data_IF_052384220450
#
_entry.id   IF_052384220450
#
_cell.length_a   1.000
_cell.length_b   1.000
_cell.length_c   1.000
_cell.angle_alpha   90.00
_cell.angle_beta   90.00
_cell.angle_gamma   90.00
#
_symmetry.space_group_name_H-M   'P 1'
#
loop_
_entity.id
_entity.type
_entity.pdbx_description
1 polymer ?
#
# COMPACT_ATOMS: atom_id res chain seq x y z
N UNK A 1 -62.20 53.65 2.29
CA UNK A 1 -60.99 53.43 3.52
C UNK A 1 -60.28 52.31 3.57
N UNK A 2 -59.78 51.68 3.38
CA UNK A 2 -59.73 50.14 2.72
C UNK A 2 -58.23 49.54 3.62
N UNK A 3 -58.93 49.17 4.86
CA UNK A 3 -57.70 48.38 5.90
C UNK A 3 -56.79 47.25 5.51
N UNK A 4 -55.29 47.92 5.94
CA UNK A 4 -54.34 47.03 4.77
C UNK A 4 -54.25 46.17 5.36
N UNK A 5 -53.99 44.96 4.74
CA UNK A 5 -53.95 43.05 5.49
C UNK A 5 -52.40 42.96 5.42
N UNK A 6 -52.54 42.46 6.83
CA UNK A 6 -51.19 41.68 7.40
C UNK A 6 -50.37 41.29 6.61
N UNK A 7 -49.24 41.68 6.67
CA UNK A 7 -47.89 40.86 6.36
C UNK A 7 -47.21 39.87 6.96
N UNK A 8 -48.02 38.76 6.61
CA UNK A 8 -47.38 37.34 7.23
C UNK A 8 -46.33 37.02 6.40
N UNK A 9 -44.98 36.89 8.51
CA UNK A 9 -43.91 36.82 7.93
C UNK A 9 -43.09 35.24 7.40
N UNK A 10 -42.53 35.72 6.43
CA UNK A 10 -41.66 33.99 6.08
C UNK A 10 -41.10 33.51 6.75
N UNK A 11 -41.46 32.14 6.40
CA UNK A 11 -40.48 31.33 8.57
C UNK A 11 -39.61 30.91 8.06
N UNK A 12 -38.07 31.51 8.60
CA UNK A 12 -37.07 31.10 7.95
C UNK A 12 -36.80 29.92 7.90
N UNK A 13 -36.00 29.19 7.07
CA UNK A 13 -35.81 28.20 7.13
C UNK A 13 -35.11 27.27 7.50
N UNK A 14 -35.34 26.59 9.17
CA UNK A 14 -33.75 25.89 9.62
C UNK A 14 -32.83 25.32 8.99
N UNK A 15 -31.89 25.75 8.64
CA UNK A 15 -30.43 25.24 8.43
C UNK A 15 -30.07 24.00 9.08
N UNK A 16 -30.61 23.82 10.43
CA UNK A 16 -30.16 22.50 11.45
C UNK A 16 -29.79 21.26 10.92
N UNK A 17 -30.58 20.62 9.54
CA UNK A 17 -30.79 19.44 9.15
C UNK A 17 -29.66 18.92 8.17
N UNK A 18 -29.68 19.95 7.22
CA UNK A 18 -29.03 19.86 5.88
C UNK A 18 -27.12 19.97 6.51
N UNK A 19 -27.11 20.25 7.74
CA UNK A 19 -25.49 20.26 8.58
C UNK A 19 -25.47 19.14 8.92
N UNK A 20 -25.92 18.33 9.01
CA UNK A 20 -26.16 16.94 10.10
C UNK A 20 -26.08 16.13 8.97
N UNK A 21 -26.38 16.39 7.41
CA UNK A 21 -25.74 15.27 6.55
C UNK A 21 -24.56 15.64 6.04
N UNK A 22 -24.27 16.80 6.03
CA UNK A 22 -23.01 17.20 5.25
C UNK A 22 -21.90 16.40 6.30
N UNK A 23 -22.16 16.71 7.57
CA UNK A 23 -21.20 16.09 8.61
C UNK A 23 -21.33 14.90 8.64
N UNK A 24 -22.14 14.27 8.32
CA UNK A 24 -22.16 12.34 8.17
C UNK A 24 -21.32 12.06 7.12
N UNK A 25 -21.51 12.70 6.09
CA UNK A 25 -20.67 12.77 5.14
C UNK A 25 -19.63 12.60 4.84
N UNK A 26 -18.59 13.58 5.79
CA UNK A 26 -17.25 14.20 5.89
C UNK A 26 -17.01 13.18 6.59
N UNK A 27 -17.29 12.61 7.96
CA UNK A 27 -17.76 11.66 8.75
C UNK A 27 -17.18 10.13 8.14
N UNK A 28 -18.01 9.99 6.81
CA UNK A 28 -18.21 8.48 5.98
C UNK A 28 -16.69 8.49 5.31
N UNK A 29 -16.62 9.65 4.90
CA UNK A 29 -14.95 10.05 3.72
C UNK A 29 -14.08 9.79 4.94
N UNK A 30 -13.85 10.68 5.79
CA UNK A 30 -12.48 10.61 6.53
C UNK A 30 -12.47 8.61 6.74
N UNK A 31 -13.41 8.39 7.27
CA UNK A 31 -13.04 6.52 7.81
C UNK A 31 -12.90 6.11 6.54
N UNK A 32 -13.44 5.73 5.41
CA UNK A 32 -12.75 5.47 3.97
C UNK A 32 -11.61 6.20 4.14
N UNK A 33 -11.37 6.85 3.77
CA UNK A 33 -9.80 7.29 3.65
C UNK A 33 -8.48 6.94 5.01
N UNK A 34 -9.06 6.83 6.07
CA UNK A 34 -8.12 5.88 7.57
C UNK A 34 -7.96 4.62 6.70
N UNK A 35 -8.88 3.63 6.55
CA UNK A 35 -9.25 2.03 6.28
C UNK A 35 -8.26 1.98 4.97
N UNK A 36 -8.53 2.92 4.10
CA UNK A 36 -7.80 2.80 2.78
C UNK A 36 -5.52 2.93 3.29
N UNK A 37 -5.70 3.71 3.89
CA UNK A 37 -4.42 4.16 3.94
C UNK A 37 -3.94 3.02 5.38
N UNK A 38 -4.86 2.19 5.88
CA UNK A 38 -4.63 1.71 6.92
C UNK A 38 -4.00 0.23 5.98
N UNK A 39 -5.02 -0.49 5.08
CA UNK A 39 -4.65 -1.43 3.76
C UNK A 39 -3.09 -0.86 3.28
N UNK A 40 -3.12 -0.14 2.68
CA UNK A 40 -2.08 0.12 2.11
C UNK A 40 -0.25 0.19 2.55
N UNK A 41 -0.27 0.63 4.04
CA UNK A 41 0.34 0.30 4.90
C UNK A 41 0.53 -1.16 5.73
N UNK A 42 -0.41 -2.12 5.37
CA UNK A 42 -0.38 -3.48 5.60
C UNK A 42 0.14 -4.07 4.44
N UNK A 43 -0.26 -3.71 3.06
CA UNK A 43 -0.25 -4.03 1.92
C UNK A 43 1.68 -3.91 1.63
N UNK A 44 2.04 -2.49 1.99
CA UNK A 44 3.26 -2.38 2.16
C UNK A 44 4.24 -2.92 2.75
N UNK A 45 4.03 -3.45 4.06
CA UNK A 45 5.07 -4.43 5.03
C UNK A 45 5.30 -5.64 4.54
N UNK A 46 4.13 -6.43 3.90
CA UNK A 46 4.26 -7.30 2.97
C UNK A 46 4.99 -7.50 1.45
N UNK A 47 4.94 -6.43 1.14
CA UNK A 47 5.75 -5.86 -0.07
C UNK A 47 7.27 -5.76 -0.20
N UNK A 48 7.39 -4.81 1.18
CA UNK A 48 9.22 -4.45 0.99
C UNK A 48 9.59 -5.84 1.39
N UNK A 49 8.43 -6.67 2.80
CA UNK A 49 9.53 -7.77 2.95
C UNK A 49 9.62 -8.92 2.49
N UNK A 50 8.75 -9.04 1.11
CA UNK A 50 8.95 -9.73 -0.14
C UNK A 50 10.54 -9.43 -0.78
N UNK A 51 10.33 -8.25 -1.14
CA UNK A 51 11.23 -7.48 -1.67
C UNK A 51 12.83 -7.51 -1.10
N UNK A 52 12.82 -7.53 -0.03
CA UNK A 52 13.42 -7.05 0.86
C UNK A 52 14.59 -8.91 1.19
N UNK A 53 13.86 -9.72 1.31
CA UNK A 53 13.71 -11.42 1.37
C UNK A 53 14.44 -11.77 -0.16
N UNK A 54 13.43 -11.40 -0.98
CA UNK A 54 14.68 -11.92 -2.46
C UNK A 54 15.44 -11.33 -2.56
N UNK A 55 16.19 -9.71 -2.51
CA UNK A 55 17.46 -9.15 -2.30
C UNK A 55 18.13 -10.15 -1.81
N UNK A 56 18.03 -10.09 -0.80
CA UNK A 56 19.12 -11.28 0.06
C UNK A 56 18.96 -12.41 0.08
N UNK A 57 18.09 -13.35 -0.67
CA UNK A 57 18.02 -14.19 -1.04
C UNK A 57 19.08 -14.98 -2.16
N UNK A 58 18.82 -13.63 -3.40
CA UNK A 58 20.35 -13.85 -3.98
C UNK A 58 21.86 -13.48 -3.66
N UNK A 59 21.61 -12.47 -2.70
CA UNK A 59 22.98 -12.37 -2.34
C UNK A 59 23.70 -13.03 -1.58
N UNK A 60 22.77 -14.17 -0.73
CA UNK A 60 22.82 -15.37 0.50
C UNK A 60 23.08 -16.63 -0.83
N UNK A 61 22.63 -16.90 -1.42
CA UNK A 61 22.67 -18.12 -2.69
C UNK A 61 24.35 -17.44 -3.22
N UNK A 62 24.49 -16.77 -3.86
CA UNK A 62 26.09 -16.36 -4.59
C UNK A 62 26.76 -16.21 -3.09
N UNK A 63 26.67 -15.96 -1.93
CA UNK A 63 27.55 -16.20 -0.77
C UNK A 63 27.86 -17.74 -0.29
N UNK A 64 26.92 -18.48 -0.47
CA UNK A 64 26.63 -19.97 -0.69
C UNK A 64 27.72 -20.29 -1.05
N UNK A 65 27.61 -19.98 -2.72
CA UNK A 65 28.09 -20.44 -3.75
C UNK A 65 29.91 -20.32 -3.64
N UNK A 66 30.23 -19.52 -2.98
CA UNK A 66 31.72 -18.94 -3.10
C UNK A 66 31.83 -19.16 -2.18
N UNK A 67 31.40 -19.89 -0.95
CA UNK A 67 32.17 -20.36 0.65
C UNK A 67 31.89 -21.74 0.11
N UNK A 68 30.81 -22.28 -0.61
CA UNK A 68 30.94 -24.07 -1.11
C UNK A 68 32.35 -23.92 -2.43
N UNK A 69 32.40 -23.20 -2.90
CA UNK A 69 33.84 -23.01 -3.77
C UNK A 69 34.83 -23.47 -3.30
N UNK A 70 35.15 -22.63 -2.05
CA UNK A 70 35.83 -22.12 -1.15
C UNK A 70 36.15 -23.86 -0.37
N UNK A 71 35.44 -24.25 0.12
CA UNK A 71 35.16 -25.41 0.92
C UNK A 71 35.93 -26.54 -0.15
N UNK A 72 35.64 -26.82 -0.92
CA UNK A 72 36.18 -27.53 -2.59
C UNK A 72 37.84 -27.62 -2.10
N UNK A 73 38.41 -26.80 -1.82
CA UNK A 73 39.87 -26.83 -1.99
C UNK A 73 40.40 -27.05 -1.05
N UNK A 74 39.65 -27.91 0.25
CA UNK A 74 39.76 -28.65 1.50
C UNK A 74 39.74 -28.34 2.82
N UNK A 75 39.56 -26.61 2.79
CA UNK A 75 39.11 -26.34 4.03
C UNK A 75 38.07 -26.76 4.60
N UNK A 76 38.36 -27.10 6.10
CA UNK A 76 37.32 -26.80 6.91
C UNK A 76 36.69 -25.81 7.28
N UNK A 77 35.44 -26.27 7.42
CA UNK A 77 34.22 -24.87 7.94
C UNK A 77 34.72 -24.28 8.85
N UNK A 78 35.27 -24.97 9.87
CA UNK A 78 35.67 -24.67 11.26
C UNK A 78 36.91 -23.93 11.18
N UNK A 79 38.29 -24.48 9.79
CA UNK A 79 39.18 -23.81 10.05
C UNK A 79 39.20 -22.66 9.02
N UNK A 80 38.17 -22.09 8.49
CA UNK A 80 38.10 -21.39 6.75
C UNK A 80 38.84 -19.72 7.13
N UNK A 81 40.16 -19.73 6.93
CA UNK A 81 40.90 -18.74 6.76
C UNK A 81 40.49 -18.05 5.93
N UNK A 82 39.80 -16.50 6.32
CA UNK A 82 39.55 -15.67 5.08
C UNK A 82 38.02 -15.64 4.51
N UNK A 83 37.52 -16.01 5.88
CA UNK A 83 35.43 -15.46 5.71
C UNK A 83 35.60 -14.36 5.43
N UNK A 84 36.11 -13.42 6.30
CA UNK A 84 35.88 -12.17 6.12
C UNK A 84 35.88 -11.46 4.66
N UNK A 85 36.89 -11.97 3.96
CA UNK A 85 36.84 -11.73 2.52
C UNK A 85 35.96 -12.08 1.72
N UNK A 86 34.86 -13.57 1.87
CA UNK A 86 34.05 -13.48 1.51
C UNK A 86 32.54 -12.98 1.46
N UNK A 87 32.59 -12.43 3.00
CA UNK A 87 31.87 -11.70 3.48
C UNK A 87 31.47 -10.09 3.36
N UNK A 88 32.72 -9.48 3.03
CA UNK A 88 33.15 -8.37 3.20
C UNK A 88 32.09 -7.42 1.91
N UNK A 89 32.19 -8.23 0.53
CA UNK A 89 31.04 -8.02 -1.19
C UNK A 89 29.83 -7.55 -0.19
N UNK A 90 29.26 -8.65 0.35
CA UNK A 90 27.93 -8.97 0.74
C UNK A 90 27.66 -7.40 1.78
N UNK A 91 28.62 -6.81 2.85
CA UNK A 91 28.40 -5.77 3.25
C UNK A 91 28.80 -4.32 2.43
N UNK A 92 29.48 -4.74 1.16
CA UNK A 92 29.26 -3.66 0.53
C UNK A 92 28.57 -3.27 -0.66
N UNK A 93 28.20 -4.58 -0.78
CA UNK A 93 26.53 -4.18 -1.71
C UNK A 93 25.10 -3.64 -0.84
N UNK A 94 25.03 -3.94 0.57
CA UNK A 94 23.93 -3.85 1.31
C UNK A 94 24.30 -3.05 2.49
N UNK A 95 23.48 -1.94 2.72
CA UNK A 95 23.83 -1.54 4.17
C UNK A 95 23.37 -2.06 5.52
N UNK A 96 21.88 -3.04 4.75
CA UNK A 96 21.01 -3.27 5.85
C UNK A 96 21.29 -4.81 6.39
N UNK A 97 22.15 -5.07 5.90
CA UNK A 97 22.49 -6.78 6.65
C UNK A 97 23.37 -6.09 7.77
N UNK A 98 22.85 -7.05 9.54
CA UNK A 98 23.50 -6.27 10.34
C UNK A 98 24.59 -7.29 10.92
N UNK A 99 24.30 -8.66 10.56
CA UNK A 99 25.20 -9.67 11.05
C UNK A 99 25.17 -10.52 9.91
N UNK A 100 26.14 -11.66 9.90
CA UNK A 100 26.11 -12.69 8.92
C UNK A 100 27.01 -13.72 9.48
N UNK A 101 25.77 -15.12 10.07
CA UNK A 101 26.26 -15.84 11.01
C UNK A 101 26.88 -17.33 10.23
N UNK A 102 27.45 -18.40 10.61
CA UNK A 102 27.65 -19.71 9.99
C UNK A 102 27.62 -20.61 11.49
N UNK A 103 26.66 -21.78 11.01
CA UNK A 103 26.60 -22.29 12.26
C UNK A 103 26.48 -24.19 11.42
N UNK A 104 26.76 -25.14 12.57
CA UNK A 104 26.28 -26.18 12.07
C UNK A 104 25.11 -27.02 11.99
N UNK A 105 25.26 -28.41 11.77
CA UNK A 105 23.91 -29.39 11.92
C UNK A 105 23.20 -29.43 12.85
N UNK A 106 24.28 -28.39 14.34
CA UNK A 106 23.50 -28.87 15.64
C UNK A 106 23.36 -27.35 16.14
N UNK A 107 23.05 -26.40 15.31
CA UNK A 107 23.24 -24.87 15.57
C UNK A 107 24.46 -24.39 16.82
N UNK A 108 25.49 -24.83 16.40
CA UNK A 108 26.57 -24.39 16.45
C UNK A 108 27.30 -23.47 15.83
N UNK A 109 27.90 -22.28 16.18
CA UNK A 109 27.93 -21.18 15.81
C UNK A 109 29.66 -21.55 15.35
N UNK A 110 30.18 -21.49 14.25
CA UNK A 110 31.36 -21.31 13.26
C UNK A 110 31.99 -20.18 12.90
N UNK A 111 31.19 -19.50 12.44
CA UNK A 111 31.29 -17.37 12.68
C UNK A 111 30.52 -16.52 12.54
N UNK A 112 30.72 -15.68 13.15
CA UNK A 112 29.91 -14.59 13.35
C UNK A 112 30.34 -13.03 13.00
N UNK A 113 30.09 -12.90 11.70
CA UNK A 113 31.12 -11.14 11.31
C UNK A 113 29.25 -10.12 11.59
N UNK A 114 29.42 -9.45 12.28
CA UNK A 114 28.45 -8.10 12.15
C UNK A 114 28.76 -6.97 12.16
N UNK A 115 28.08 -5.96 11.52
CA UNK A 115 28.56 -4.73 11.34
C UNK A 115 28.14 -3.96 12.85
N UNK A 116 30.00 -3.16 12.96
CA UNK A 116 29.30 -2.01 14.22
C UNK A 116 28.07 -1.45 13.97
N UNK A 117 26.79 -1.47 15.19
CA UNK A 117 26.22 -0.79 15.06
C UNK A 117 26.67 0.82 15.38
N UNK A 118 27.17 2.01 15.40
CA UNK A 118 27.74 3.24 15.70
C UNK A 118 27.01 3.39 16.64
N UNK A 119 27.68 2.96 18.03
CA UNK A 119 27.03 3.21 19.51
C UNK A 119 27.39 4.61 20.08
N UNK A 120 27.22 5.77 19.18
CA UNK A 120 27.22 6.69 19.61
C UNK A 120 27.68 8.00 19.03
N UNK A 121 26.76 8.98 19.18
CA UNK A 121 27.44 10.34 18.10
C UNK A 121 29.20 10.73 18.25
N UNK A 122 29.83 9.73 18.23
CA UNK A 122 31.67 10.08 18.21
C UNK A 122 32.14 9.17 17.22
N UNK A 123 31.48 7.72 16.99
CA UNK A 123 32.30 6.96 16.35
C UNK A 123 32.32 6.89 14.98
N UNK A 124 32.22 7.67 14.26
CA UNK A 124 31.65 7.52 12.79
C UNK A 124 33.01 7.34 12.24
N UNK A 125 33.90 7.31 12.25
CA UNK A 125 34.86 7.17 11.64
C UNK A 125 35.84 5.05 11.70
N UNK A 126 35.06 4.39 12.13
CA UNK A 126 35.64 2.83 11.80
C UNK A 126 34.31 2.25 11.54
N UNK A 127 33.94 2.37 10.20
CA UNK A 127 33.09 1.68 9.32
C UNK A 127 33.57 0.05 9.34
N UNK A 128 34.73 -0.53 9.70
CA UNK A 128 35.09 -2.30 9.80
C UNK A 128 33.86 -2.79 10.09
N UNK A 129 33.94 -4.15 9.10
CA UNK A 129 33.36 -5.13 9.89
C UNK A 129 34.33 -5.07 10.99
N UNK A 130 33.51 -5.83 12.21
CA UNK A 130 33.86 -6.15 13.70
C UNK A 130 34.21 -7.33 13.84
N UNK A 131 34.92 -7.99 13.37
CA UNK A 131 35.41 -9.12 13.57
C UNK A 131 35.27 -9.57 15.32
N UNK A 132 33.93 -10.54 15.52
CA UNK A 132 34.20 -11.36 16.81
C UNK A 132 34.16 -12.68 16.49
N UNK A 133 35.92 -12.63 17.20
CA UNK A 133 35.91 -14.45 16.65
C UNK A 133 35.48 -14.75 17.95
N UNK A 134 34.72 -15.95 18.33
CA UNK A 134 34.82 -16.29 19.39
C UNK A 134 35.64 -17.59 19.44
N UNK A 135 36.23 -17.93 20.50
CA UNK A 135 37.07 -19.01 21.14
C UNK A 135 36.68 -19.76 21.12
N UNK A 136 37.15 -21.53 20.04
CA UNK A 136 36.45 -22.63 20.40
C UNK A 136 36.30 -23.31 21.80
N UNK A 137 36.66 -22.11 22.80
CA UNK A 137 36.73 -22.89 23.95
C UNK A 137 35.67 -22.19 24.77
N UNK A 138 35.00 -21.17 24.10
CA UNK A 138 34.21 -20.53 24.77
C UNK A 138 32.80 -20.93 25.04
N UNK A 139 32.28 -21.68 26.12
CA UNK A 139 30.86 -22.46 26.24
C UNK A 139 30.10 -22.06 25.00
N UNK A 140 29.85 -23.03 24.22
CA UNK A 140 28.71 -23.23 23.35
C UNK A 140 27.52 -22.50 23.86
N UNK A 141 27.66 -21.62 23.22
CA UNK A 141 26.30 -20.31 23.60
C UNK A 141 25.43 -20.71 22.78
N UNK A 142 24.44 -21.57 23.33
CA UNK A 142 23.62 -22.61 21.93
C UNK A 142 22.57 -21.38 21.80
N UNK A 143 22.61 -20.79 20.75
CA UNK A 143 21.90 -19.69 20.43
C UNK A 143 20.13 -20.46 19.91
N UNK A 144 19.47 -20.09 21.20
CA UNK A 144 18.20 -20.50 21.34
C UNK A 144 17.27 -19.94 19.37
N UNK A 145 18.44 -20.64 18.93
CA UNK A 145 17.11 -20.04 17.58
C UNK A 145 16.09 -20.55 17.28
N UNK A 146 14.69 -19.53 16.92
CA UNK A 146 13.74 -20.04 16.69
C UNK A 146 13.13 -21.28 15.87
N UNK A 147 14.11 -22.10 15.47
CA UNK A 147 13.93 -23.12 14.76
C UNK A 147 13.81 -24.77 15.60
N UNK A 148 12.56 -24.68 15.20
CA UNK A 148 12.11 -26.32 16.16
C UNK A 148 13.12 -27.23 15.73
N UNK A 149 13.14 -27.44 14.04
CA UNK A 149 14.60 -28.37 13.83
C UNK A 149 15.14 -27.66 12.20
N UNK A 150 16.45 -27.62 12.08
CA UNK A 150 16.60 -27.39 10.68
C UNK A 150 16.42 -27.99 9.37
N UNK A 151 15.61 -29.87 9.76
CA UNK A 151 14.98 -30.41 8.95
C UNK A 151 13.82 -29.73 8.44
N UNK A 152 13.12 -29.00 9.14
CA UNK A 152 11.68 -28.03 8.80
C UNK A 152 11.92 -27.08 7.64
N UNK A 153 13.56 -26.65 7.89
CA UNK A 153 14.02 -25.59 6.93
C UNK A 153 14.23 -25.69 5.07
N UNK A 154 14.78 -27.24 5.69
CA UNK A 154 15.45 -28.32 4.25
C UNK A 154 14.45 -27.79 3.24
N UNK A 155 12.43 -28.21 3.68
CA UNK A 155 11.52 -28.44 3.05
C UNK A 155 11.43 -27.11 2.34
N UNK A 156 11.29 -26.43 3.23
CA UNK A 156 10.52 -24.99 2.98
C UNK A 156 10.84 -24.35 1.91
N UNK A 157 12.56 -23.84 1.75
CA UNK A 157 13.40 -22.84 1.16
C UNK A 157 13.35 -21.78 1.56
N UNK A 158 14.18 -21.37 2.42
CA UNK A 158 14.62 -19.65 3.04
C UNK A 158 12.89 -19.16 4.01
N UNK A 159 13.00 -19.97 5.13
CA UNK A 159 12.06 -19.22 5.92
C UNK A 159 12.62 -17.72 6.96
N UNK A 160 11.96 -17.06 7.19
CA UNK A 160 12.19 -15.30 7.84
C UNK A 160 11.41 -15.41 9.16
N UNK A 161 11.64 -16.33 10.04
CA UNK A 161 11.65 -16.53 10.88
C UNK A 161 11.50 -14.57 11.84
N UNK A 162 10.67 -14.10 12.18
CA UNK A 162 10.61 -13.24 13.09
C UNK A 162 11.46 -13.56 14.58
N UNK A 163 12.53 -12.93 14.72
CA UNK A 163 13.05 -13.41 16.34
C UNK A 163 13.72 -12.37 17.20
N UNK A 164 13.49 -12.07 18.32
CA UNK A 164 13.84 -11.07 18.72
C UNK A 164 14.14 -9.37 18.14
N UNK A 165 13.17 -9.18 17.01
CA UNK A 165 12.99 -8.16 16.10
C UNK A 165 13.80 -8.32 15.05
N UNK A 166 14.51 -9.41 14.50
CA UNK A 166 15.63 -9.60 13.65
C UNK A 166 14.96 -10.57 13.21
N UNK A 167 14.94 -10.42 11.37
CA UNK A 167 14.54 -11.48 10.58
C UNK A 167 16.11 -12.46 9.98
N UNK A 168 15.36 -13.74 9.77
CA UNK A 168 16.88 -14.57 9.98
C UNK A 168 16.48 -14.92 8.56
N UNK A 169 17.43 -15.16 7.28
CA UNK A 169 17.21 -15.91 6.11
C UNK A 169 18.72 -16.91 5.89
N UNK A 170 18.30 -18.15 6.00
CA UNK A 170 19.05 -19.46 6.22
C UNK A 170 19.66 -19.65 4.87
N UNK A 171 20.77 -20.56 4.98
CA UNK A 171 20.75 -20.99 3.41
C UNK A 171 21.48 -22.24 3.64
N UNK A 172 20.96 -23.44 3.59
CA UNK A 172 22.12 -24.63 3.90
C UNK A 172 23.61 -24.88 2.77
N UNK A 173 24.41 -24.89 3.90
CA UNK A 173 25.81 -24.88 3.00
C UNK A 173 25.84 -26.51 2.69
N UNK A 174 26.54 -27.26 1.68
CA UNK A 174 26.97 -28.80 1.49
C UNK A 174 28.72 -28.39 1.34
N UNK A 175 29.28 -29.32 2.29
CA UNK A 175 30.76 -29.33 1.69
C UNK A 175 30.78 -31.01 0.73
N UNK A 176 31.78 -30.80 -0.39
CA UNK A 176 31.71 -32.05 -0.77
C UNK A 176 32.41 -33.34 -0.45
N UNK A 177 33.60 -32.61 0.67
CA UNK A 177 34.48 -33.38 1.10
C UNK A 177 34.16 -34.04 2.30
N UNK A 178 33.59 -33.40 3.18
CA UNK A 178 32.79 -33.44 4.03
C UNK A 178 31.66 -33.84 4.23
N UNK A 179 31.06 -34.77 5.25
CA UNK A 179 29.46 -34.87 5.46
C UNK A 179 29.43 -34.15 6.70
N UNK A 180 30.13 -32.51 6.61
CA UNK A 180 29.59 -31.49 7.82
C UNK A 180 29.10 -30.72 6.74
N UNK A 181 27.24 -30.74 7.09
CA UNK A 181 26.72 -29.48 6.72
C UNK A 181 26.51 -28.42 7.73
N UNK A 182 26.28 -27.39 6.62
CA UNK A 182 26.17 -25.88 7.88
C UNK A 182 25.49 -25.74 7.25
N UNK A 183 24.80 -24.24 8.25
CA UNK A 183 23.81 -23.05 7.96
C UNK A 183 24.35 -21.81 7.91
N UNK A 184 24.36 -20.69 6.54
CA UNK A 184 24.64 -19.87 6.77
C UNK A 184 23.41 -19.11 6.63
N UNK A 185 23.38 -17.85 7.77
CA UNK A 185 22.14 -17.11 8.33
C UNK A 185 22.46 -15.62 7.72
N UNK A 186 21.58 -14.72 7.38
CA UNK A 186 21.81 -13.20 6.81
C UNK A 186 20.63 -12.81 7.77
N UNK A 187 21.38 -11.70 8.85
CA UNK A 187 20.56 -11.37 9.67
C UNK A 187 20.41 -9.84 9.40
N UNK A 188 19.15 -9.46 9.54
CA UNK A 188 18.90 -7.81 9.63
C UNK A 188 17.62 -7.55 10.53
N UNK A 189 18.06 -6.58 10.63
CA UNK A 189 16.87 -5.66 11.93
C UNK A 189 15.25 -5.35 11.34
N UNK A 190 14.32 -5.79 11.98
CA UNK A 190 13.19 -4.74 12.11
C UNK A 190 13.45 -3.11 11.80
N UNK A 191 14.33 -2.87 12.76
CA UNK A 191 14.67 -1.35 12.42
C UNK A 191 14.32 -0.57 10.66
N UNK A 192 14.94 -1.59 9.46
CA UNK A 192 14.89 -1.06 8.33
C UNK A 192 13.77 -0.75 7.97
N UNK A 193 12.78 -1.78 8.15
CA UNK A 193 11.20 -1.49 7.90
C UNK A 193 10.65 -0.48 8.36
N UNK A 194 11.12 -0.40 9.87
CA UNK A 194 10.33 0.80 10.44
C UNK A 194 10.72 1.83 9.91
N UNK A 195 11.85 2.12 9.51
CA UNK A 195 12.70 3.29 8.68
C UNK A 195 12.06 3.76 7.13
N UNK A 196 11.64 2.52 6.86
CA UNK A 196 10.74 2.21 5.81
C UNK A 196 9.90 3.01 5.48
N UNK A 197 8.96 2.21 6.78
CA UNK A 197 7.82 2.76 7.20
C UNK A 197 7.31 3.80 7.62
N UNK A 198 8.60 4.46 8.50
CA UNK A 198 8.52 5.90 8.90
C UNK A 198 8.19 7.09 7.47
N UNK A 199 9.50 6.50 6.74
CA UNK A 199 9.66 7.79 5.47
C UNK A 199 8.15 7.65 4.72
N UNK A 200 7.60 6.62 4.92
CA UNK A 200 6.30 6.27 4.00
C UNK A 200 4.89 6.86 4.76
N UNK A 201 5.16 6.63 5.69
CA UNK A 201 3.73 7.36 6.72
C UNK A 201 4.35 8.92 6.58
N UNK A 202 5.31 9.41 6.92
CA UNK A 202 5.45 10.76 7.14
C UNK A 202 5.33 11.25 5.81
N UNK A 203 5.67 11.05 4.67
CA UNK A 203 5.81 11.22 3.31
C UNK A 203 4.38 11.53 2.73
N UNK A 204 3.30 10.32 3.25
CA UNK A 204 2.05 10.14 2.17
C UNK A 204 0.76 10.65 3.41
N UNK A 205 1.26 10.90 4.86
CA UNK A 205 0.34 11.33 5.38
C UNK A 205 0.21 12.97 5.20
N UNK A 206 1.23 13.60 4.91
CA UNK A 206 0.98 14.84 4.32
C UNK A 206 0.43 15.06 3.15
N UNK A 207 0.15 14.28 2.11
CA UNK A 207 -0.30 14.21 0.60
C UNK A 207 -2.10 13.52 0.99
N UNK A 208 -1.96 12.94 1.94
CA UNK A 208 -3.43 12.30 2.35
C UNK A 208 -4.30 13.82 2.69
N UNK A 209 -3.36 14.57 4.36
CA UNK A 209 -3.90 15.06 4.50
C UNK A 209 -4.79 16.70 3.33
N UNK A 210 -3.55 16.79 2.17
CA UNK A 210 -3.42 17.41 1.81
C UNK A 210 -5.07 17.49 0.93
N UNK A 211 -4.91 16.21 0.58
CA UNK A 211 -6.37 15.69 -0.45
C UNK A 211 -7.24 15.42 -0.02
N UNK A 212 -7.04 15.20 1.53
CA UNK A 212 -8.43 15.21 2.29
C UNK A 212 -8.99 17.19 2.43
N UNK A 213 -8.23 17.78 2.57
CA UNK A 213 -8.46 18.74 2.52
C UNK A 213 -9.45 20.01 1.42
N UNK A 214 -8.67 19.14 0.23
CA UNK A 214 -9.07 19.61 -0.94
C UNK A 214 -10.49 18.91 -1.35
N UNK A 215 -10.75 17.36 -1.10
CA UNK A 215 -11.98 17.12 -1.38
C UNK A 215 -13.03 17.42 -0.45
N UNK A 216 -13.05 17.77 0.91
CA UNK A 216 -13.42 18.33 1.44
C UNK A 216 -13.97 19.63 0.85
N UNK A 217 -12.87 20.88 0.39
CA UNK A 217 -13.62 22.11 0.33
C UNK A 217 -14.18 21.31 -1.61
N UNK A 218 -13.86 20.63 -2.26
CA UNK A 218 -14.48 20.61 -3.86
C UNK A 218 -15.99 20.25 -2.96
N UNK A 219 -16.11 19.28 -2.51
CA UNK A 219 -17.38 19.12 -1.87
C UNK A 219 -18.18 19.85 -0.88
N UNK A 220 -17.57 20.54 -0.67
CA UNK A 220 -18.64 22.13 0.52
C UNK A 220 -18.88 23.22 -0.51
N UNK A 221 -17.87 23.22 -1.84
CA UNK A 221 -18.33 23.92 -3.05
C UNK A 221 -19.32 23.29 -3.82
N UNK A 222 -19.50 21.83 -3.82
CA UNK A 222 -20.25 21.03 -4.71
C UNK A 222 -21.70 21.88 -4.16
N UNK A 223 -21.70 21.43 -2.95
CA UNK A 223 -22.93 21.34 -1.78
C UNK A 223 -23.35 22.48 -2.09
N UNK A 224 -22.60 23.76 -1.66
CA UNK A 224 -22.86 25.26 -2.10
C UNK A 224 -23.62 25.41 -3.53
N UNK A 225 -23.09 25.05 -4.57
CA UNK A 225 -23.42 25.56 -5.86
C UNK A 225 -24.90 24.77 -6.03
N UNK A 226 -24.50 23.71 -5.92
CA UNK A 226 -25.84 22.69 -6.13
C UNK A 226 -27.05 22.44 -5.45
N UNK A 227 -27.50 22.80 -4.06
CA UNK A 227 -28.04 23.08 -3.16
C UNK A 227 -28.89 24.47 -3.08
N UNK A 228 -27.82 25.92 -3.26
CA UNK A 228 -28.33 26.93 -2.49
C UNK A 228 -29.01 28.08 -4.26
N UNK A 229 -28.32 27.59 -5.31
CA UNK A 229 -28.52 28.45 -6.65
C UNK A 229 -30.14 27.47 -7.09
N UNK A 230 -30.61 26.23 -7.15
CA UNK A 230 -31.24 25.60 -7.64
C UNK A 230 -32.84 25.80 -6.80
N UNK A 231 -32.79 25.78 -6.06
CA UNK A 231 -33.81 25.95 -4.86
C UNK A 231 -34.40 27.12 -4.91
N UNK A 232 -33.37 28.42 -5.39
CA UNK A 232 -34.29 29.37 -5.89
C UNK A 232 -35.11 30.06 -6.70
N UNK A 233 -34.46 28.89 -7.79
CA UNK A 233 -35.28 29.27 -9.33
C UNK A 233 -36.51 28.10 -9.27
N UNK A 234 -36.18 27.56 -8.26
CA UNK A 234 -37.57 26.31 -7.82
C UNK A 234 -38.62 26.90 -7.37
N UNK A 235 -38.16 28.04 -5.64
CA UNK A 235 -38.88 28.94 -5.17
C UNK A 235 -39.91 29.92 -5.87
N UNK A 236 -39.14 30.72 -6.95
CA UNK A 236 -39.30 31.27 -7.75
C UNK A 236 -40.57 30.79 -8.35
N UNK A 237 -40.21 29.84 -9.44
CA UNK A 237 -41.34 28.88 -10.22
C UNK A 237 -42.51 28.98 -9.70
N UNK A 238 -42.54 28.11 -8.35
CA UNK A 238 -43.91 27.49 -7.68
C UNK A 238 -44.10 29.02 -7.15
N UNK A 239 -43.92 29.99 -6.77
CA UNK A 239 -44.09 31.39 -6.55
C UNK A 239 -44.49 32.01 -7.67
N UNK A 240 -44.26 31.94 -9.04
CA UNK A 240 -44.76 32.77 -10.05
C UNK A 240 -46.16 31.74 -10.47
N UNK A 241 -46.05 30.22 -10.36
CA UNK A 241 -47.20 29.21 -10.76
C UNK A 241 -48.78 29.60 -9.59
N UNK A 242 -47.91 29.90 -8.43
CA UNK A 242 -49.24 30.27 -7.38
C UNK A 242 -49.98 31.78 -7.06
N UNK A 243 -48.94 32.66 -7.65
CA UNK A 243 -49.61 33.55 -8.28
C UNK A 243 -50.62 33.81 -8.94
N UNK A 244 -50.09 33.16 -10.23
CA UNK A 244 -51.02 32.83 -11.39
C UNK A 244 -52.30 32.27 -11.14
N UNK A 245 -52.37 31.12 -10.64
CA UNK A 245 -53.29 30.04 -9.77
C UNK A 245 -54.48 31.26 -9.09
N UNK A 246 -54.47 32.48 -8.66
CA UNK A 246 -55.30 33.10 -7.91
C UNK A 246 -56.22 34.04 -9.27
N UNK A 247 -55.48 33.49 -10.83
CA UNK A 247 -56.89 33.50 -11.48
C UNK A 247 -57.79 32.42 -11.56
N UNK A 248 -59.22 32.82 -11.86
CA UNK A 248 -60.65 32.21 -11.25
C UNK A 248 -60.31 30.16 -11.97
N UNK A 249 -60.09 29.61 -10.72
CA UNK A 249 -60.04 28.20 -11.07
C UNK A 249 -60.71 27.34 -12.22
N UNK A 250 -60.63 27.70 -13.22
CA UNK A 250 -61.05 26.55 -14.36
C UNK A 250 -60.38 25.17 -13.90
N UNK A 251 -61.06 24.41 -13.15
CA UNK A 251 -61.28 23.22 -13.31
C UNK A 251 -60.81 22.40 -14.40
N UNK A 252 -59.46 22.23 -14.00
CA UNK A 252 -58.41 21.29 -15.02
C UNK A 252 -58.41 19.51 -14.45
N UNK A 253 -59.24 18.97 -15.18
CA UNK A 253 -59.19 17.74 -15.29
C UNK A 253 -58.07 17.27 -15.47
N UNK A 254 -57.45 16.34 -14.12
CA UNK A 254 -56.76 15.16 -13.87
C UNK A 254 -55.81 14.40 -15.23
N UNK A 255 -54.74 14.81 -15.87
CA UNK A 255 -54.19 14.22 -16.57
C UNK A 255 -52.87 13.90 -16.06
N UNK A 256 -52.60 12.38 -15.51
CA UNK A 256 -51.62 11.80 -15.11
C UNK A 256 -50.64 11.14 -15.49
N UNK A 257 -50.27 11.44 -17.29
CA UNK A 257 -49.67 10.65 -17.79
C UNK A 257 -48.31 11.22 -18.44
N UNK A 258 -47.98 12.77 -17.82
CA UNK A 258 -46.92 13.23 -18.53
C UNK A 258 -45.41 13.11 -17.49
N UNK A 259 -45.74 12.38 -16.28
CA UNK A 259 -44.22 12.78 -15.61
C UNK A 259 -43.17 10.97 -16.19
N UNK A 260 -44.23 10.47 -16.34
CA UNK A 260 -43.67 8.89 -17.08
C UNK A 260 -42.64 9.21 -17.84
N UNK A 261 -42.91 10.21 -19.27
CA UNK A 261 -43.03 10.73 -20.24
C UNK A 261 -40.87 11.49 -20.04
N UNK A 262 -41.57 12.18 -18.96
CA UNK A 262 -39.67 13.11 -18.47
C UNK A 262 -39.19 12.53 -17.64
N UNK A 263 -39.01 11.15 -17.10
CA UNK A 263 -38.50 10.16 -16.63
C UNK A 263 -37.76 9.32 -17.57
N UNK A 264 -38.27 8.94 -18.49
CA UNK A 264 -37.94 8.36 -19.93
C UNK A 264 -36.55 8.73 -20.55
N UNK A 265 -37.16 10.21 -20.57
CA UNK A 265 -36.07 11.28 -21.17
C UNK A 265 -35.15 11.49 -20.44
N UNK A 266 -35.35 11.27 -19.48
CA UNK A 266 -34.05 11.34 -17.92
C UNK A 266 -33.22 10.16 -18.41
N UNK A 267 -33.99 9.22 -17.98
CA UNK A 267 -32.81 7.46 -18.15
C UNK A 267 -32.18 7.68 -19.83
N UNK A 268 -32.65 8.23 -20.58
CA UNK A 268 -31.90 8.21 -21.98
C UNK A 268 -30.84 9.25 -22.04
N UNK A 269 -31.00 10.00 -21.37
CA UNK A 269 -30.23 11.15 -21.53
C UNK A 269 -28.45 10.54 -20.23
N UNK A 270 -29.01 9.96 -19.44
CA UNK A 270 -27.91 9.59 -18.70
C UNK A 270 -26.79 8.07 -19.17
N UNK A 271 -27.85 7.54 -19.85
CA UNK A 271 -27.32 6.69 -20.30
C UNK A 271 -26.54 6.99 -21.64
N UNK A 272 -26.89 8.03 -22.67
CA UNK A 272 -25.94 8.73 -23.93
C UNK A 272 -24.93 9.18 -23.16
N UNK A 273 -24.97 10.10 -21.68
CA UNK A 273 -23.87 10.48 -21.57
C UNK A 273 -22.84 9.57 -20.65
N UNK A 274 -23.09 8.27 -20.15
CA UNK A 274 -22.50 6.92 -19.42
C UNK A 274 -21.79 6.55 -20.88
N UNK A 275 -22.48 6.38 -21.97
CA UNK A 275 -21.79 5.85 -23.51
C UNK A 275 -20.82 6.94 -24.19
N UNK A 276 -20.79 8.09 -24.33
CA UNK A 276 -20.08 9.31 -24.65
C UNK A 276 -18.56 9.03 -23.46
N UNK A 277 -18.70 9.06 -22.17
CA UNK A 277 -18.00 8.97 -20.95
C UNK A 277 -17.19 7.19 -21.45
N UNK A 278 -17.29 6.13 -21.57
CA UNK A 278 -17.06 4.84 -21.79
C UNK A 278 -16.37 5.29 -22.74
N UNK A 279 -16.40 5.34 -24.02
CA UNK A 279 -15.53 5.90 -25.26
C UNK A 279 -14.33 6.77 -25.23
N UNK A 280 -14.81 7.81 -24.56
CA UNK A 280 -13.47 8.60 -24.49
C UNK A 280 -12.54 8.18 -23.24
N UNK A 281 -12.86 7.07 -22.36
CA UNK A 281 -11.98 6.10 -21.14
C UNK A 281 -10.96 4.79 -22.52
N UNK A 282 -12.11 4.70 -23.40
CA UNK A 282 -11.39 3.50 -24.18
C UNK A 282 -10.47 4.54 -25.51
N UNK A 283 -10.63 5.74 -25.62
CA UNK A 283 -9.72 6.54 -26.24
C UNK A 283 -8.51 7.08 -25.74
N UNK A 284 -8.47 7.31 -24.32
CA UNK A 284 -7.65 7.50 -23.60
C UNK A 284 -7.07 6.18 -23.60
N UNK A 285 -6.70 4.83 -23.10
CA UNK A 285 -6.67 4.05 -23.06
C UNK A 285 -5.38 3.86 -24.30
N UNK A 286 -6.23 3.39 -25.60
CA UNK A 286 -5.37 3.34 -26.18
C UNK A 286 -4.34 4.50 -26.72
N UNK A 287 -4.53 5.65 -26.79
CA UNK A 287 -3.19 6.73 -26.70
C UNK A 287 -2.45 6.58 -25.78
N UNK A 288 -2.72 5.70 -24.70
CA UNK A 288 -1.71 5.82 -23.57
C UNK A 288 -0.91 4.29 -23.88
N UNK A 289 -1.54 3.18 -24.49
CA UNK A 289 -1.10 2.33 -25.07
C UNK A 289 0.23 2.29 -25.64
N UNK A 290 -0.10 2.92 -26.82
CA UNK A 290 0.72 3.74 -28.08
C UNK A 290 1.89 4.48 -27.49
N UNK A 291 1.85 5.52 -26.61
CA UNK A 291 3.03 5.75 -25.71
C UNK A 291 3.60 5.46 -24.68
N UNK A 292 3.63 4.04 -24.19
CA UNK A 292 4.43 3.11 -23.29
C UNK A 292 4.04 2.07 -23.15
N UNK A 293 5.21 1.32 -24.57
CA UNK A 293 4.86 -0.25 -25.20
C UNK A 293 6.17 -0.88 -23.89
N UNK A 294 5.91 -0.70 -22.94
CA UNK A 294 6.74 -1.45 -21.75
C UNK A 294 5.72 -2.60 -21.64
N UNK A 295 6.44 -4.13 -21.22
CA UNK A 295 5.07 -5.24 -21.32
C UNK A 295 4.49 -5.19 -20.42
N UNK A 296 4.51 -4.76 -18.95
CA UNK A 296 3.42 -4.60 -17.76
C UNK A 296 2.54 -4.18 -17.92
N UNK A 297 2.83 -2.71 -18.52
CA UNK A 297 1.36 -1.83 -18.58
C UNK A 297 0.71 -2.47 -20.26
N UNK A 298 1.20 -3.13 -21.10
CA UNK A 298 0.20 -3.82 -21.61
C UNK A 298 -0.60 -4.62 -21.17
N UNK A 299 0.00 -5.71 -20.08
CA UNK A 299 -0.82 -6.57 -19.52
C UNK A 299 -1.93 -5.95 -18.23
N UNK A 300 -1.70 -5.37 -17.90
CA UNK A 300 -2.49 -4.17 -16.93
C UNK A 300 -3.84 -3.47 -17.86
N UNK A 301 -3.37 -2.82 -19.08
CA UNK A 301 -4.22 -2.18 -19.89
C UNK A 301 -5.20 -3.47 -20.61
N UNK A 302 -4.67 -4.46 -21.09
CA UNK A 302 -5.43 -5.48 -21.97
C UNK A 302 -6.60 -6.57 -20.31
N UNK A 303 -6.13 -6.27 -19.39
CA UNK A 303 -6.73 -6.73 -17.86
C UNK A 303 -8.28 -5.51 -18.12
N UNK A 304 -7.73 -4.39 -18.07
CA UNK A 304 -9.19 -3.24 -17.98
C UNK A 304 -9.80 -3.33 -18.89
N UNK A 305 -9.41 -3.52 -20.02
CA UNK A 305 -10.15 -3.71 -21.68
C UNK A 305 -11.30 -5.01 -21.33
N UNK A 306 -10.33 -6.21 -20.56
CA UNK A 306 -11.20 -7.38 -20.68
C UNK A 306 -12.19 -7.05 -19.58
N UNK A 307 -12.18 -6.19 -18.66
CA UNK A 307 -13.26 -6.13 -17.71
C UNK A 307 -14.04 -4.99 -18.04
N UNK A 308 -13.83 -4.15 -18.58
CA UNK A 308 -15.05 -2.92 -19.62
C UNK A 308 -15.83 -4.09 -20.67
N UNK A 309 -15.64 -4.87 -21.17
CA UNK A 309 -16.09 -6.08 -22.22
C UNK A 309 -16.50 -6.99 -21.51
N UNK A 310 -16.27 -7.59 -20.33
CA UNK A 310 -16.96 -8.15 -19.86
C UNK A 310 -18.59 -7.74 -19.04
N UNK A 311 -18.70 -6.46 -18.92
CA UNK A 311 -19.57 -5.36 -17.69
C UNK A 311 -21.07 -5.43 -19.21
N UNK A 312 -20.60 -5.26 -20.53
CA UNK A 312 -21.08 -5.10 -21.24
C UNK A 312 -21.97 -6.18 -22.18
N UNK A 313 -21.57 -7.12 -21.99
CA UNK A 313 -21.92 -8.84 -21.96
C UNK A 313 -23.29 -9.01 -20.92
N UNK A 314 -23.40 -8.67 -19.73
CA UNK A 314 -24.06 -8.64 -18.66
C UNK A 314 -25.28 -7.51 -18.32
N UNK A 315 -25.41 -6.67 -19.62
CA UNK A 315 -26.62 -5.53 -20.22
C UNK A 315 -27.05 -5.66 -20.99
N UNK A 316 -26.92 -6.33 -22.21
CA UNK A 316 -27.86 -6.50 -23.37
C UNK A 316 -28.67 -8.08 -23.01
#
# INVERSE_FOLDING_TARGET
MADPEPFIPVRRVRLNTTWKIVLMAIVLLVVSQILGTLLSVSTFESLLLKTLTTKYEILGKDLKRRIESALKFGKSLDHFTGMDNLIAPVYQLTEDIDEVMIFDDQGALFFSSGRAKPSGPGDASRQGPIRKTFPADTTKEKIDLPIRSISDFRKTGSSTPLYNGRYYILFPISSALDSQSGILALIFSQSILDRQKEILISGTGKKLLLSLVVTALVMAVMIHLFLTRPSRRLAERLNHDLQDRNAPVRTFSTSGGNSLLVLHDLIAEFQAKTREAEDNLRHALRQWSELNPDHETADAIHRMQTALKGQQDEMD
#
